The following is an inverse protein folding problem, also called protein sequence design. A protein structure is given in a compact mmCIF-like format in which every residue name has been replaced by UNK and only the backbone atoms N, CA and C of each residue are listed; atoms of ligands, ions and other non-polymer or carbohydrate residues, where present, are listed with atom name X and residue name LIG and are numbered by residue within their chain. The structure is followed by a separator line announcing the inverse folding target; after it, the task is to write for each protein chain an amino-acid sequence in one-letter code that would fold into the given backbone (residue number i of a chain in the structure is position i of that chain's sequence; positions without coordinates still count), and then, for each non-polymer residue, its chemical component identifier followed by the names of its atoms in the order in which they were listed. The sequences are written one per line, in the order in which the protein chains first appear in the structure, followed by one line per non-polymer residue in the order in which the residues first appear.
data_IF_965944728380
#
_entry.id   IF_965944728380
#
_cell.length_a   1.000
_cell.length_b   1.000
_cell.length_c   1.000
_cell.angle_alpha   90.00
_cell.angle_beta   90.00
_cell.angle_gamma   90.00
#
_symmetry.space_group_name_H-M   'P 1'
#
loop_
_entity.id
_entity.type
_entity.pdbx_description
1 polymer ?
#
# COMPACT_ATOMS: atom_id res chain seq x y z
N UNK A 1 62.39 -7.01 85.66
CA UNK A 1 61.17 -6.37 85.72
C UNK A 1 60.35 -6.48 84.00
N UNK A 2 59.67 -6.99 83.72
CA UNK A 2 59.15 -7.26 82.39
C UNK A 2 58.00 -6.36 82.37
N UNK A 3 58.10 -5.21 81.43
CA UNK A 3 57.60 -4.09 81.09
C UNK A 3 56.29 -5.12 80.02
N UNK A 4 55.53 -5.12 80.83
CA UNK A 4 53.87 -5.35 80.01
C UNK A 4 53.60 -3.82 79.12
N UNK A 5 53.43 -4.68 77.74
CA UNK A 5 52.93 -3.87 76.80
C UNK A 5 51.59 -4.32 76.59
N UNK A 6 50.66 -3.83 76.77
CA UNK A 6 49.00 -4.14 76.63
C UNK A 6 49.17 -3.92 75.17
N UNK A 7 48.13 -4.81 74.24
CA UNK A 7 47.49 -5.00 72.92
C UNK A 7 47.26 -3.98 72.57
N UNK A 8 47.57 -3.41 71.55
CA UNK A 8 47.17 -1.93 71.15
C UNK A 8 46.53 -2.27 70.16
N UNK A 9 44.96 -2.03 69.43
CA UNK A 9 44.11 -1.93 68.87
C UNK A 9 44.45 -2.26 67.98
N UNK A 10 43.81 -3.76 67.71
CA UNK A 10 42.71 -4.42 65.95
C UNK A 10 43.99 -5.39 65.64
N UNK A 11 44.83 -6.33 66.53
CA UNK A 11 45.29 -7.51 65.59
C UNK A 11 44.04 -8.51 66.22
N UNK A 12 42.95 -8.49 65.28
CA UNK A 12 41.77 -9.61 64.82
C UNK A 12 42.92 -9.97 63.99
N UNK A 13 42.45 -11.97 64.64
CA UNK A 13 43.16 -12.60 63.75
C UNK A 13 42.21 -12.44 62.50
N UNK A 14 43.10 -12.20 61.37
CA UNK A 14 42.46 -12.34 60.34
C UNK A 14 42.56 -13.66 59.32
N UNK A 15 41.47 -14.31 60.43
CA UNK A 15 40.54 -15.19 58.95
C UNK A 15 40.33 -14.73 58.27
N UNK A 16 40.84 -15.64 57.07
CA UNK A 16 39.96 -14.98 55.96
C UNK A 16 38.71 -15.44 55.76
N UNK A 17 37.74 -14.16 55.92
CA UNK A 17 36.36 -14.21 55.57
C UNK A 17 35.85 -15.16 54.65
N UNK A 18 35.07 -16.47 55.25
CA UNK A 18 34.71 -17.10 53.87
C UNK A 18 34.21 -16.72 52.55
N UNK A 19 34.95 -16.65 51.70
CA UNK A 19 34.67 -15.71 50.15
C UNK A 19 33.30 -16.17 49.92
N UNK A 20 32.36 -15.44 50.91
CA UNK A 20 30.76 -15.22 49.88
C UNK A 20 30.96 -14.39 48.32
N UNK A 21 31.44 -15.31 47.87
CA UNK A 21 31.38 -15.09 46.11
C UNK A 21 30.36 -14.05 46.24
N UNK A 22 31.06 -12.99 45.85
CA UNK A 22 30.34 -11.85 45.33
C UNK A 22 29.47 -12.43 43.86
N UNK A 23 28.25 -12.01 43.35
CA UNK A 23 27.33 -12.16 42.53
C UNK A 23 29.05 -12.02 41.60
N UNK A 24 28.75 -12.95 40.48
CA UNK A 24 30.09 -12.69 39.29
C UNK A 24 29.18 -11.77 38.56
N UNK A 25 28.23 -11.32 38.66
CA UNK A 25 27.81 -9.85 37.78
C UNK A 25 28.66 -8.65 38.72
N UNK A 26 28.62 -8.49 39.41
CA UNK A 26 29.50 -7.77 40.44
C UNK A 26 31.13 -7.43 39.67
N UNK A 27 31.61 -8.84 39.66
CA UNK A 27 33.13 -8.61 39.37
C UNK A 27 32.99 -8.39 38.05
N UNK A 28 32.01 -8.87 37.16
CA UNK A 28 31.88 -8.69 35.36
C UNK A 28 32.03 -7.49 34.85
N UNK A 29 31.05 -6.55 36.03
CA UNK A 29 30.45 -5.39 35.50
C UNK A 29 31.65 -4.52 35.85
N UNK A 30 32.54 -4.64 36.80
CA UNK A 30 33.61 -3.99 37.11
C UNK A 30 34.86 -4.13 35.96
N UNK A 31 34.79 -5.57 35.49
CA UNK A 31 35.88 -5.89 34.47
C UNK A 31 35.76 -5.02 33.55
N UNK A 32 34.08 -5.19 33.09
CA UNK A 32 34.11 -4.14 32.02
C UNK A 32 34.10 -2.57 31.86
N UNK A 33 33.47 -2.06 33.50
CA UNK A 33 34.04 -0.50 33.36
C UNK A 33 35.60 -0.63 33.82
N UNK A 34 36.94 -1.68 33.65
CA UNK A 34 38.35 -1.72 33.73
C UNK A 34 38.75 -1.80 32.38
N UNK A 35 37.88 -2.35 31.25
CA UNK A 35 37.83 -2.83 30.00
C UNK A 35 37.87 -1.76 29.33
N UNK A 36 39.45 -2.05 28.45
CA UNK A 36 39.72 -0.96 27.22
C UNK A 36 39.27 -1.87 26.22
N UNK A 37 39.68 -1.43 25.04
CA UNK A 37 39.42 -1.77 23.49
C UNK A 37 40.17 -3.37 23.81
N UNK A 38 39.05 -3.81 23.58
CA UNK A 38 39.60 -5.56 23.88
C UNK A 38 39.63 -6.32 21.67
N UNK A 39 40.22 -5.22 21.13
CA UNK A 39 40.24 -5.47 19.77
C UNK A 39 41.54 -5.29 19.64
N UNK A 40 42.23 -6.49 18.64
CA UNK A 40 43.77 -7.33 18.52
C UNK A 40 43.76 -5.94 16.92
N UNK A 41 44.31 -5.19 17.66
CA UNK A 41 45.06 -4.25 16.02
C UNK A 41 45.91 -4.68 15.52
N UNK A 42 45.89 -4.85 14.16
CA UNK A 42 47.17 -4.80 13.59
C UNK A 42 48.78 -4.16 13.80
N UNK A 43 49.98 -5.32 13.77
CA UNK A 43 50.86 -4.79 14.29
C UNK A 43 51.48 -3.09 13.34
N UNK A 44 51.01 -2.80 12.57
CA UNK A 44 51.26 -1.53 12.00
C UNK A 44 50.50 -0.20 12.92
N UNK A 45 48.79 -0.44 13.17
CA UNK A 45 48.36 0.17 14.05
C UNK A 45 49.56 0.08 15.60
N UNK A 46 49.41 -0.73 15.79
CA UNK A 46 49.84 -0.96 16.86
C UNK A 46 51.62 -0.31 17.43
N UNK A 47 52.04 -0.43 16.60
CA UNK A 47 53.46 0.32 16.35
C UNK A 47 53.45 1.63 15.99
N UNK A 48 52.55 1.72 15.14
CA UNK A 48 52.18 3.45 15.42
C UNK A 48 51.47 4.53 16.45
N UNK A 49 50.62 3.84 16.98
CA UNK A 49 49.97 4.24 18.68
C UNK A 49 50.99 4.08 19.71
N UNK A 50 51.88 3.17 19.44
CA UNK A 50 52.74 3.03 20.42
C UNK A 50 54.44 4.19 20.41
N UNK A 51 54.30 4.67 18.87
CA UNK A 51 55.23 5.68 18.88
C UNK A 51 54.79 7.17 18.69
N UNK A 52 53.57 7.16 18.69
CA UNK A 52 52.75 8.57 19.37
C UNK A 52 52.40 8.88 20.85
N UNK A 53 52.56 7.78 21.62
CA UNK A 53 52.90 7.49 23.15
C UNK A 53 53.93 8.58 23.11
N UNK A 54 55.64 8.71 22.60
CA UNK A 54 56.57 8.35 22.89
C UNK A 54 57.02 9.57 22.08
N UNK A 55 56.30 10.35 21.16
CA UNK A 55 56.51 11.48 20.73
C UNK A 55 57.20 12.76 21.67
N UNK A 56 58.28 13.05 21.91
CA UNK A 56 58.51 13.98 22.80
C UNK A 56 58.51 15.24 22.79
N UNK A 57 57.97 15.96 21.53
CA UNK A 57 57.41 17.40 20.99
C UNK A 57 55.97 17.58 21.06
N UNK A 58 55.33 16.49 21.99
CA UNK A 58 54.29 16.48 22.31
C UNK A 58 53.73 16.56 23.89
N UNK A 59 52.60 17.50 24.09
CA UNK A 59 52.42 17.35 25.72
C UNK A 59 51.75 16.06 26.24
N UNK A 60 51.66 15.44 27.28
CA UNK A 60 50.86 14.09 27.76
C UNK A 60 49.52 14.16 27.13
N UNK A 61 49.03 14.96 27.18
CA UNK A 61 47.37 15.17 26.66
C UNK A 61 47.24 15.27 25.30
N UNK A 62 48.28 15.78 24.19
CA UNK A 62 47.91 15.58 22.99
C UNK A 62 48.57 14.01 22.36
N UNK A 63 49.90 13.54 23.26
CA UNK A 63 50.19 12.02 23.06
C UNK A 63 49.21 11.09 23.15
N UNK A 64 48.41 11.01 24.02
CA UNK A 64 47.47 10.54 24.19
C UNK A 64 46.33 10.15 23.23
N UNK A 65 45.83 11.36 22.78
CA UNK A 65 44.48 11.91 21.29
C UNK A 65 45.36 11.12 20.59
N UNK A 66 46.57 11.87 20.29
CA UNK A 66 47.57 11.24 19.13
C UNK A 66 47.19 9.45 18.83
N UNK A 67 47.79 9.33 20.03
CA UNK A 67 47.69 7.41 19.79
C UNK A 67 46.37 7.05 19.69
N UNK A 68 45.23 7.46 20.38
CA UNK A 68 43.77 7.39 19.94
C UNK A 68 43.51 7.61 18.38
N UNK A 69 44.14 8.61 17.65
CA UNK A 69 43.79 8.78 16.30
C UNK A 69 44.52 7.54 15.72
N UNK A 70 45.81 7.61 15.97
CA UNK A 70 46.56 6.15 15.25
C UNK A 70 45.85 4.92 15.25
N UNK A 71 44.85 4.73 16.55
CA UNK A 71 43.90 3.80 16.55
C UNK A 71 42.93 3.33 15.60
N UNK A 72 42.74 4.66 14.90
CA UNK A 72 41.42 4.89 14.20
C UNK A 72 41.50 5.01 12.71
N UNK A 73 43.35 5.05 12.45
CA UNK A 73 43.52 5.63 10.66
C UNK A 73 43.48 3.97 10.32
N UNK A 74 43.23 4.08 8.92
CA UNK A 74 43.38 3.13 8.09
C UNK A 74 44.90 2.90 7.73
N UNK A 75 45.78 1.96 8.35
CA UNK A 75 46.96 1.93 7.31
C UNK A 75 47.50 2.08 6.26
N UNK A 76 45.98 1.09 5.10
CA UNK A 76 46.08 1.41 3.50
C UNK A 76 46.31 2.79 3.16
N UNK A 77 45.57 3.72 3.72
CA UNK A 77 44.73 5.09 3.71
C UNK A 77 45.21 6.07 4.56
N UNK A 78 46.77 6.42 4.56
CA UNK A 78 46.89 7.61 6.23
C UNK A 78 46.54 8.51 5.93
N UNK A 79 46.01 9.33 4.55
CA UNK A 79 45.82 10.80 4.27
C UNK A 79 44.55 11.07 4.66
N UNK A 80 43.99 9.74 4.53
CA UNK A 80 42.44 10.07 4.06
C UNK A 80 41.43 10.83 5.76
N UNK A 81 40.36 10.69 5.82
CA UNK A 81 39.74 11.49 6.59
C UNK A 81 39.46 10.71 7.44
N UNK A 82 39.56 10.50 9.10
CA UNK A 82 39.30 9.88 10.20
C UNK A 82 38.11 9.46 10.40
N UNK A 83 37.09 8.89 10.06
CA UNK A 83 35.75 8.69 10.67
C UNK A 83 35.48 8.57 11.68
N UNK A 84 36.12 8.89 12.20
CA UNK A 84 35.93 8.64 14.30
C UNK A 84 35.20 9.43 14.83
N UNK A 85 34.07 8.94 15.90
CA UNK A 85 33.12 10.23 16.78
C UNK A 85 33.90 11.03 17.72
N UNK A 86 33.53 11.69 18.35
CA UNK A 86 34.25 12.95 19.23
C UNK A 86 34.26 12.18 20.69
N UNK A 87 33.04 11.16 21.25
CA UNK A 87 32.74 10.46 22.24
C UNK A 87 33.82 9.42 21.90
N UNK A 88 34.29 8.63 20.69
CA UNK A 88 34.99 7.67 20.69
C UNK A 88 36.37 7.81 20.72
N UNK A 89 37.12 8.96 20.44
CA UNK A 89 38.23 9.69 20.66
C UNK A 89 38.57 10.29 21.58
N UNK A 90 37.54 10.55 22.81
CA UNK A 90 37.72 10.89 23.67
C UNK A 90 37.68 9.78 24.82
N UNK A 91 36.90 8.46 24.64
CA UNK A 91 36.93 7.78 25.25
C UNK A 91 38.47 6.76 25.39
N UNK A 92 38.67 6.73 24.26
CA UNK A 92 39.96 6.20 23.70
C UNK A 92 41.47 6.59 24.66
N UNK A 93 41.29 8.31 24.26
CA UNK A 93 42.12 8.95 24.95
C UNK A 93 41.81 9.70 26.32
N UNK A 94 41.09 8.85 26.98
CA UNK A 94 40.52 9.37 28.95
C UNK A 94 40.69 10.62 28.65
N UNK A 95 39.95 11.62 27.80
CA UNK A 95 40.11 12.96 28.00
C UNK A 95 38.23 13.67 28.18
N UNK A 96 38.28 14.36 28.98
CA UNK A 96 37.08 15.33 29.04
C UNK A 96 37.03 16.22 27.87
N UNK A 97 35.69 16.34 26.89
CA UNK A 97 35.50 16.76 26.14
C UNK A 97 36.22 18.23 25.84
N UNK A 98 36.41 19.00 26.99
CA UNK A 98 37.32 20.28 27.35
C UNK A 98 38.73 19.94 27.10
N UNK A 99 39.23 19.11 27.26
CA UNK A 99 40.52 18.40 27.35
C UNK A 99 40.91 17.88 25.88
N UNK A 100 39.83 17.62 25.39
CA UNK A 100 40.17 17.06 23.83
C UNK A 100 40.39 18.12 22.89
N UNK A 101 39.26 19.04 22.92
CA UNK A 101 39.84 20.41 21.99
C UNK A 101 40.84 21.05 22.17
N UNK A 102 41.31 21.51 23.20
CA UNK A 102 43.03 21.69 23.66
C UNK A 102 43.83 20.70 22.99
N UNK A 103 43.60 19.62 23.38
CA UNK A 103 44.77 18.55 22.75
C UNK A 103 44.68 18.32 21.21
N UNK A 104 43.55 18.97 20.60
CA UNK A 104 43.42 19.05 19.16
C UNK A 104 43.94 20.33 18.33
N UNK A 105 44.02 21.31 19.96
CA UNK A 105 44.55 22.43 19.17
C UNK A 105 46.22 22.47 19.38
N UNK A 106 46.99 21.72 20.17
CA UNK A 106 48.24 21.41 20.44
C UNK A 106 48.89 20.72 19.32
N UNK A 107 47.62 19.53 18.94
CA UNK A 107 48.56 18.81 17.68
C UNK A 107 48.44 19.66 16.43
N UNK A 108 47.19 20.58 16.46
CA UNK A 108 47.38 21.12 15.14
C UNK A 108 48.79 22.08 14.85
N UNK A 109 48.65 22.73 16.22
CA UNK A 109 50.14 24.01 16.34
C UNK A 109 51.04 23.56 16.30
N UNK A 110 51.70 22.05 16.57
CA UNK A 110 52.56 20.97 16.17
C UNK A 110 52.46 20.46 14.46
N UNK A 111 51.83 20.68 13.71
CA UNK A 111 51.68 20.31 12.58
C UNK A 111 51.37 19.14 12.33
N UNK A 112 50.68 17.86 13.38
CA UNK A 112 50.31 16.93 13.15
C UNK A 112 49.12 16.33 12.89
N UNK A 113 48.42 17.43 12.72
CA UNK A 113 46.54 17.06 12.16
C UNK A 113 46.37 18.53 11.23
N UNK A 114 45.85 18.38 10.59
CA UNK A 114 44.65 19.42 9.78
C UNK A 114 43.60 19.26 9.89
N UNK A 115 42.62 20.63 10.52
CA UNK A 115 41.15 20.67 10.39
C UNK A 115 40.45 21.39 9.53
N UNK A 116 39.81 20.87 8.19
CA UNK A 116 39.12 21.86 7.34
C UNK A 116 38.00 22.45 8.30
N UNK A 117 38.04 23.79 7.25
CA UNK A 117 36.96 24.83 7.85
C UNK A 117 35.77 23.75 8.26
N UNK A 118 34.47 23.86 8.87
CA UNK A 118 33.12 23.54 8.79
C UNK A 118 32.23 24.24 8.09
N UNK A 119 31.98 23.32 7.47
CA UNK A 119 31.13 24.06 5.91
C UNK A 119 30.03 24.14 6.77
N UNK A 120 28.94 25.57 5.99
CA UNK A 120 27.68 25.67 6.56
C UNK A 120 26.42 24.90 5.76
N UNK A 121 25.43 23.97 5.44
CA UNK A 121 24.56 23.43 4.77
C UNK A 121 23.29 24.85 4.69
N UNK A 122 23.85 25.90 3.81
CA UNK A 122 23.22 26.25 3.58
C UNK A 122 21.49 26.16 3.83
N UNK A 123 20.60 25.27 4.05
CA UNK A 123 19.47 25.20 3.81
C UNK A 123 19.26 25.01 5.15
N UNK A 124 19.53 24.47 5.97
CA UNK A 124 19.02 24.20 7.29
C UNK A 124 19.80 24.50 8.27
N UNK A 125 20.61 25.66 8.19
CA UNK A 125 21.32 26.07 9.14
C UNK A 125 22.31 25.23 10.31
N UNK A 126 22.52 23.77 9.72
CA UNK A 126 23.01 22.98 10.28
C UNK A 126 24.89 22.96 9.81
N UNK A 127 25.71 22.89 10.50
CA UNK A 127 27.19 22.58 10.43
C UNK A 127 27.37 21.13 9.77
N UNK A 128 28.11 21.00 8.48
CA UNK A 128 28.74 20.18 8.25
C UNK A 128 29.61 19.22 9.35
N UNK A 129 29.91 17.86 8.67
CA UNK A 129 31.29 17.64 9.44
C UNK A 129 32.37 17.59 9.26
N UNK A 130 33.22 17.83 9.84
CA UNK A 130 34.54 18.46 9.93
C UNK A 130 35.07 17.32 10.33
N UNK A 131 36.47 16.71 8.99
CA UNK A 131 36.67 15.13 9.06
C UNK A 131 38.62 16.05 9.59
N UNK A 132 39.10 15.08 10.60
CA UNK A 132 40.30 14.72 10.79
C UNK A 132 40.89 14.48 10.12
N UNK A 133 42.28 15.14 9.37
CA UNK A 133 43.08 14.53 8.15
C UNK A 133 44.33 14.42 9.08
N UNK A 134 45.31 13.02 9.04
CA UNK A 134 46.83 13.39 9.12
C UNK A 134 47.48 13.88 7.89
N UNK A 135 48.71 14.58 8.57
CA UNK A 135 49.90 15.59 7.82
C UNK A 135 50.84 14.26 7.29
N UNK A 136 51.59 14.47 5.98
CA UNK A 136 52.58 14.20 5.93
C UNK A 136 53.63 13.69 6.88
N UNK A 137 53.79 14.75 7.94
CA UNK A 137 54.56 14.72 9.31
C UNK A 137 54.05 13.46 10.11
N UNK A 138 52.63 13.67 10.29
CA UNK A 138 52.36 12.89 11.52
C UNK A 138 52.35 11.26 10.95
N UNK A 139 52.17 11.06 9.42
CA UNK A 139 51.86 9.73 8.81
C UNK A 139 53.80 9.02 9.19
N UNK A 140 54.64 10.37 8.82
CA UNK A 140 56.07 9.31 8.65
C UNK A 140 56.46 9.40 10.01
N UNK A 141 56.31 10.04 11.28
CA UNK A 141 56.21 9.99 12.54
C UNK A 141 55.70 8.71 12.88
N UNK A 142 54.49 8.30 12.65
CA UNK A 142 53.76 7.19 13.01
C UNK A 142 54.53 6.20 12.58
N UNK A 143 55.14 5.97 11.40
CA UNK A 143 55.58 4.77 10.36
C UNK A 143 54.32 3.87 9.76
N UNK A 144 53.21 5.21 9.15
CA UNK A 144 52.32 4.62 7.98
C UNK A 144 52.97 4.83 6.68
N UNK A 145 54.00 5.34 6.58
CA UNK A 145 54.41 5.64 5.71
C UNK A 145 56.00 5.84 5.61
N UNK A 146 56.42 5.44 5.08
CA UNK A 146 58.48 5.02 5.20
C UNK A 146 58.63 6.36 4.61
N UNK A 147 59.92 7.31 5.13
CA UNK A 147 60.61 8.54 4.67
C UNK A 147 60.81 7.94 3.58
N UNK A 148 60.13 8.91 2.65
CA UNK A 148 61.06 8.98 0.90
C UNK A 148 62.69 10.11 1.74
N UNK A 149 63.84 9.57 1.82
CA UNK A 149 64.97 10.31 1.80
C UNK A 149 64.88 10.60 0.92
N UNK A 150 64.39 11.87 -0.17
CA UNK A 150 64.18 12.37 -1.15
C UNK A 150 64.47 14.08 -0.39
N UNK A 151 65.69 14.69 0.28
CA UNK A 151 65.98 16.05 0.71
C UNK A 151 67.66 16.04 1.06
N UNK A 152 68.49 15.68 -0.23
CA UNK A 152 69.42 15.91 -0.17
C UNK A 152 69.70 16.78 -1.69
N UNK A 153 70.37 17.67 -1.61
CA UNK A 153 70.88 18.46 -2.59
C UNK A 153 71.18 17.97 -3.88
N UNK A 154 71.05 18.45 -5.03
CA UNK A 154 71.92 18.81 -6.14
C UNK A 154 71.27 20.05 -7.03
N UNK A 155 71.95 20.68 -7.49
CA UNK A 155 71.65 21.82 -8.15
C UNK A 155 71.03 22.24 -9.64
N UNK A 156 70.73 23.65 -9.84
CA UNK A 156 69.81 23.49 -11.15
C UNK A 156 70.94 23.84 -12.07
N UNK A 157 70.64 23.39 -12.89
CA UNK A 157 70.86 23.35 -14.38
C UNK A 157 69.85 23.71 -15.44
N UNK A 158 69.67 25.19 -16.30
CA UNK A 158 69.26 25.71 -17.43
C UNK A 158 69.32 24.66 -18.54
N UNK A 159 68.43 24.47 -18.94
CA UNK A 159 68.31 24.52 -20.69
C UNK A 159 67.26 24.32 -21.08
N UNK A 160 66.58 25.47 -22.00
CA UNK A 160 65.14 25.51 -22.66
C UNK A 160 65.48 24.68 -23.96
N UNK A 161 63.52 23.92 -23.85
CA UNK A 161 63.11 23.63 -24.68
C UNK A 161 63.10 23.33 -26.06
N UNK A 162 62.45 22.37 -26.92
CA UNK A 162 60.91 22.03 -26.67
C UNK A 162 60.78 20.76 -27.61
N UNK A 163 59.77 20.28 -27.29
CA UNK A 163 58.16 19.77 -28.22
C UNK A 163 59.11 18.24 -28.77
N UNK A 164 58.38 16.90 -28.14
CA UNK A 164 57.28 16.07 -29.08
C UNK A 164 56.21 15.03 -27.76
N UNK A 165 55.39 15.06 -29.03
CA UNK A 165 54.46 14.45 -28.06
C UNK A 165 54.46 12.63 -27.62
N UNK A 166 54.22 12.39 -26.23
CA UNK A 166 53.94 11.23 -26.35
C UNK A 166 52.94 11.00 -24.61
N UNK A 167 51.85 10.27 -24.79
CA UNK A 167 50.79 10.39 -24.11
C UNK A 167 50.91 10.08 -22.72
N UNK A 168 51.00 11.36 -21.74
CA UNK A 168 50.46 11.05 -20.29
C UNK A 168 49.45 10.99 -20.05
N UNK A 169 48.62 9.64 -18.71
CA UNK A 169 47.00 10.01 -19.29
C UNK A 169 47.20 11.15 -17.77
N UNK A 170 46.92 12.37 -18.01
CA UNK A 170 46.65 13.23 -17.17
C UNK A 170 45.26 12.86 -15.84
N UNK A 171 45.37 12.23 -15.24
CA UNK A 171 44.30 12.25 -14.25
C UNK A 171 44.07 13.57 -13.56
N UNK A 172 42.75 13.48 -14.21
CA UNK A 172 42.11 14.78 -13.86
C UNK A 172 41.28 14.22 -12.41
N UNK A 173 41.71 14.80 -11.26
CA UNK A 173 41.09 14.61 -10.06
C UNK A 173 39.58 14.64 -10.37
N UNK A 174 38.91 13.94 -10.18
CA UNK A 174 37.06 14.27 -10.17
C UNK A 174 37.11 15.34 -9.23
N UNK A 175 36.54 16.12 -9.97
CA UNK A 175 36.15 17.71 -9.24
C UNK A 175 34.82 17.78 -8.46
N UNK A 176 35.01 16.74 -7.48
CA UNK A 176 33.84 16.40 -6.99
C UNK A 176 34.46 16.21 -5.29
N UNK A 177 34.49 16.86 -4.63
CA UNK A 177 35.61 17.27 -3.34
C UNK A 177 34.01 16.40 -2.56
N UNK A 178 33.45 15.59 -2.27
CA UNK A 178 32.29 15.22 -1.63
C UNK A 178 33.37 15.01 -0.33
N UNK A 179 33.18 16.36 0.05
CA UNK A 179 33.34 16.63 1.74
C UNK A 179 32.69 16.80 2.32
N UNK A 180 31.26 16.50 2.21
CA UNK A 180 30.23 17.14 2.77
C UNK A 180 29.85 15.21 3.11
N UNK A 181 30.38 14.69 3.55
CA UNK A 181 30.32 13.29 4.17
C UNK A 181 28.78 13.35 5.02
N UNK A 182 28.26 12.13 4.90
CA UNK A 182 26.65 11.70 5.64
C UNK A 182 26.51 12.46 7.19
N UNK A 183 25.37 13.37 6.81
CA UNK A 183 25.07 14.27 8.06
C UNK A 183 24.69 12.73 9.05
N UNK A 184 25.25 12.37 10.49
CA UNK A 184 24.64 11.33 11.13
C UNK A 184 23.57 11.60 11.63
N UNK A 185 22.53 12.52 11.82
CA UNK A 185 21.51 13.11 11.78
C UNK A 185 20.61 12.79 10.49
N UNK A 186 20.00 11.32 10.42
CA UNK A 186 19.07 11.77 9.69
C UNK A 186 18.09 13.02 9.41
N UNK A 187 18.46 13.91 8.22
CA UNK A 187 17.59 15.26 8.34
C UNK A 187 16.35 14.67 7.79
N UNK A 188 15.20 14.35 8.98
CA UNK A 188 14.02 14.69 8.72
C UNK A 188 13.77 15.79 9.15
N UNK A 189 13.34 16.83 8.77
CA UNK A 189 12.96 17.98 9.53
C UNK A 189 12.11 17.92 10.34
N UNK A 190 12.18 18.30 11.72
CA UNK A 190 11.25 17.64 12.86
C UNK A 190 10.45 18.74 12.44
N UNK A 191 10.30 20.06 11.18
CA UNK A 191 9.49 21.13 11.48
C UNK A 191 8.36 21.15 9.92
N UNK A 192 9.21 19.53 9.41
CA UNK A 192 7.41 19.35 8.49
C UNK A 192 6.65 18.81 9.34
N UNK A 193 5.45 19.62 8.93
CA UNK A 193 4.02 18.60 9.79
C UNK A 193 3.99 17.45 9.23
N UNK A 194 4.43 16.02 10.34
CA UNK A 194 4.28 15.34 9.69
C UNK A 194 2.87 15.09 9.09
N UNK A 195 2.80 14.55 8.08
CA UNK A 195 1.17 14.20 7.16
C UNK A 195 1.50 12.85 8.42
N UNK A 196 -0.39 12.89 9.32
CA UNK A 196 -0.07 11.46 9.83
C UNK A 196 0.13 10.14 9.60
N UNK A 197 0.77 9.77 9.99
CA UNK A 197 1.66 8.29 8.70
C UNK A 197 0.57 7.15 9.12
N UNK A 198 -0.94 7.45 8.93
CA UNK A 198 -1.68 6.72 9.26
C UNK A 198 -1.80 6.18 7.86
N UNK A 199 -2.00 5.59 7.48
CA UNK A 199 -2.21 4.44 6.36
C UNK A 199 -3.62 4.68 5.47
N UNK A 200 -3.87 5.12 4.07
CA UNK A 200 -4.94 5.12 3.40
C UNK A 200 -5.96 4.15 3.81
N UNK A 201 -7.35 4.13 4.26
CA UNK A 201 -8.34 3.12 4.60
C UNK A 201 -8.20 2.12 4.12
N UNK A 202 -8.27 1.90 2.48
CA UNK A 202 -8.55 0.88 1.34
C UNK A 202 -7.04 0.34 1.53
N UNK A 203 -6.24 0.46 1.61
CA UNK A 203 -4.78 0.19 2.36
C UNK A 203 -4.50 -0.62 3.57
N UNK A 204 -5.84 -0.41 4.41
CA UNK A 204 -5.20 -1.39 5.76
C UNK A 204 -5.77 -2.52 5.55
N UNK A 205 -6.65 -3.09 4.88
CA UNK A 205 -6.76 -4.71 4.26
C UNK A 205 -5.46 -5.14 4.14
N UNK A 206 -4.21 -4.69 3.59
CA UNK A 206 -3.48 -5.45 3.35
C UNK A 206 -2.30 -5.96 5.18
N UNK A 207 -2.53 -4.76 6.15
CA UNK A 207 -2.05 -5.43 7.39
C UNK A 207 -2.38 -6.69 8.27
N UNK A 208 -4.01 -7.11 7.23
CA UNK A 208 -4.61 -8.51 7.64
C UNK A 208 -3.47 -9.62 7.00
N UNK A 209 -2.80 -9.45 6.33
CA UNK A 209 -2.13 -9.99 5.45
C UNK A 209 -0.50 -10.16 5.40
N UNK A 210 -0.03 -9.69 6.81
CA UNK A 210 1.09 -9.08 7.02
C UNK A 210 1.87 -8.40 6.82
N UNK A 211 1.40 -7.18 5.75
CA UNK A 211 2.24 -6.22 5.56
C UNK A 211 2.52 -5.26 6.59
N UNK A 212 3.90 -4.81 7.25
CA UNK A 212 4.01 -3.46 7.38
C UNK A 212 3.77 -2.48 7.23
N UNK A 213 3.39 -1.63 7.87
CA UNK A 213 3.17 0.23 7.44
C UNK A 213 4.06 0.89 6.45
N UNK A 214 5.07 0.39 7.01
CA UNK A 214 6.23 1.22 6.40
C UNK A 214 6.78 0.53 4.60
N UNK A 215 6.25 -0.78 4.54
CA UNK A 215 6.71 -1.74 3.59
C UNK A 215 5.47 -1.26 2.58
N UNK A 216 3.80 -0.58 2.98
CA UNK A 216 2.76 -0.42 2.23
C UNK A 216 3.09 1.24 1.84
N UNK A 217 3.91 1.95 2.43
CA UNK A 217 4.70 3.09 2.08
C UNK A 217 5.90 3.48 0.80
N UNK A 218 6.73 2.24 1.58
CA UNK A 218 7.58 2.04 -0.07
C UNK A 218 7.00 1.35 -1.43
N UNK A 219 5.72 0.70 -1.12
CA UNK A 219 5.30 -0.22 -2.08
C UNK A 219 4.35 1.21 -2.85
N UNK A 220 3.90 2.15 -2.01
CA UNK A 220 3.34 3.39 -2.62
C UNK A 220 4.16 4.31 -3.45
N UNK A 221 5.63 4.69 -3.02
CA UNK A 221 6.18 4.96 -4.15
C UNK A 221 6.71 4.82 -5.17
N UNK A 222 7.19 3.09 -4.77
CA UNK A 222 6.96 2.15 -6.13
C UNK A 222 5.96 1.67 -7.38
N UNK A 223 4.32 2.06 -6.94
CA UNK A 223 3.76 1.91 -7.51
C UNK A 223 3.45 3.50 -7.99
N UNK A 224 3.66 4.66 -7.68
CA UNK A 224 3.76 6.01 -8.10
C UNK A 224 5.45 5.88 -9.43
N UNK A 225 6.17 5.60 -8.95
CA UNK A 225 7.24 5.08 -10.16
C UNK A 225 6.75 4.48 -11.36
N UNK A 226 5.85 3.53 -11.31
CA UNK A 226 5.17 2.92 -12.40
C UNK A 226 3.46 3.89 -13.15
N UNK A 227 3.50 4.59 -12.33
CA UNK A 227 2.41 5.42 -12.79
C UNK A 227 1.11 5.10 -12.17
N UNK A 228 0.43 3.84 -11.87
CA UNK A 228 -0.30 3.58 -10.69
C UNK A 228 -0.48 4.05 -9.04
N UNK A 229 -1.55 3.62 -9.20
CA UNK A 229 -1.97 4.04 -7.60
C UNK A 229 -2.49 2.88 -6.77
N UNK A 230 -1.61 2.52 -5.62
CA UNK A 230 -1.39 1.24 -5.38
C UNK A 230 -3.17 0.78 -4.55
N UNK A 231 -3.75 1.28 -4.43
CA UNK A 231 -4.85 1.61 -4.02
C UNK A 231 -5.91 0.79 -4.97
N UNK A 232 -6.36 0.72 -6.44
CA UNK A 232 -6.38 0.50 -7.90
C UNK A 232 -5.92 -0.85 -8.05
N UNK A 233 -4.70 -1.27 -7.77
CA UNK A 233 -3.54 -2.63 -7.95
C UNK A 233 -4.72 -3.11 -6.79
N UNK A 234 -4.28 -2.87 -5.68
CA UNK A 234 -4.80 -3.89 -4.55
C UNK A 234 -6.28 -4.25 -4.37
N UNK A 235 -6.48 -2.93 -5.30
CA UNK A 235 -8.44 -3.42 -5.26
C UNK A 235 -8.89 -4.28 -6.49
N UNK A 236 -8.44 -4.25 -7.80
CA UNK A 236 -8.39 -4.90 -8.65
C UNK A 236 -7.87 -6.51 -8.78
N UNK A 237 -6.85 -6.40 -7.79
CA UNK A 237 -6.53 -7.85 -7.13
C UNK A 237 -6.23 -8.47 -5.83
N UNK A 238 -7.36 -7.76 -5.59
CA UNK A 238 -7.41 -8.52 -4.17
C UNK A 238 -7.70 -10.08 -3.83
N UNK A 239 -8.26 -10.12 -4.20
CA UNK A 239 -8.51 -11.98 -4.71
C UNK A 239 -7.82 -13.28 -4.61
N UNK A 240 -7.03 -12.85 -5.90
CA UNK A 240 -5.76 -13.68 -6.11
C UNK A 240 -4.84 -12.95 -4.98
N UNK A 241 -4.51 -11.99 -4.69
CA UNK A 241 -3.65 -11.61 -3.84
C UNK A 241 -3.79 -12.67 -2.14
N UNK A 242 -4.61 -12.49 -2.11
CA UNK A 242 -5.19 -13.20 -1.10
C UNK A 242 -4.95 -14.36 -0.67
N UNK A 243 -5.10 -14.93 -1.82
CA UNK A 243 -4.51 -16.32 -2.27
C UNK A 243 -3.02 -16.73 -2.36
N UNK A 244 -2.41 -15.60 -2.67
CA UNK A 244 -0.91 -16.08 -3.01
C UNK A 244 -0.13 -16.59 -1.72
N UNK A 245 0.58 -17.39 -2.15
CA UNK A 245 1.48 -18.13 -0.91
C UNK A 245 2.44 -16.95 -0.73
N UNK A 246 3.46 -15.94 -1.66
CA UNK A 246 4.09 -14.70 -0.95
C UNK A 246 3.47 -13.47 -1.81
N UNK A 247 2.41 -12.66 -0.82
CA UNK A 247 1.38 -11.57 -1.03
C UNK A 247 2.90 -10.50 -1.86
N UNK A 248 3.92 -10.17 -0.93
CA UNK A 248 4.61 -9.11 -0.93
C UNK A 248 5.28 -9.24 -2.43
N UNK A 249 6.12 -10.23 -2.79
CA UNK A 249 6.10 -10.58 -4.16
C UNK A 249 5.27 -10.55 -5.59
N UNK A 250 4.44 -10.78 -5.41
CA UNK A 250 3.17 -11.07 -6.13
C UNK A 250 2.53 -9.92 -5.98
N UNK A 251 2.77 -8.46 -5.42
CA UNK A 251 2.27 -7.37 -5.50
C UNK A 251 3.13 -6.60 -6.36
N UNK A 252 4.52 -6.51 -5.83
CA UNK A 252 6.00 -6.11 -6.80
C UNK A 252 5.53 -6.72 -8.01
N UNK A 253 5.62 -7.77 -8.30
CA UNK A 253 5.61 -8.45 -10.19
C UNK A 253 3.97 -8.19 -10.42
N UNK A 254 3.16 -7.16 -10.10
CA UNK A 254 1.88 -6.55 -10.57
C UNK A 254 1.86 -5.43 -10.84
N UNK A 255 2.87 -4.36 -9.89
CA UNK A 255 3.62 -3.02 -10.08
C UNK A 255 3.95 -2.99 -11.08
N UNK A 256 4.87 -3.97 -11.57
CA UNK A 256 5.92 -3.88 -12.70
C UNK A 256 5.07 -4.28 -13.85
N UNK A 257 3.96 -4.98 -13.81
CA UNK A 257 3.09 -5.67 -15.23
C UNK A 257 2.94 -4.41 -16.05
N UNK A 258 2.48 -4.42 -17.10
CA UNK A 258 2.13 -3.10 -18.16
C UNK A 258 0.27 -3.21 -18.16
N UNK A 259 0.02 -3.99 -16.75
CA UNK A 259 -1.74 -3.16 -16.98
C UNK A 259 -2.16 -2.13 -16.17
N UNK A 260 -3.06 -1.70 -16.75
CA UNK A 260 -3.87 -1.09 -16.52
C UNK A 260 -4.85 -1.45 -15.32
N UNK A 261 -4.61 -1.00 -13.91
CA UNK A 261 -5.70 -1.58 -13.25
C UNK A 261 -6.04 -0.62 -12.67
N UNK A 262 -6.16 0.53 -12.96
CA UNK A 262 -7.11 2.23 -12.93
C UNK A 262 -8.01 2.46 -13.30
N UNK A 263 -8.30 1.22 -14.87
CA UNK A 263 -9.61 1.05 -15.85
C UNK A 263 -9.98 0.00 -14.55
N UNK A 264 -9.93 -1.09 -15.15
CA UNK A 264 -10.40 -2.37 -13.89
C UNK A 264 -10.51 -2.07 -12.66
N UNK A 265 -9.94 -1.05 -11.38
CA UNK A 265 -10.81 -0.84 -10.51
C UNK A 265 -11.85 0.07 -10.92
N UNK A 266 -11.85 0.93 -11.29
CA UNK A 266 -13.54 1.74 -11.93
C UNK A 266 -14.87 0.32 -12.47
N UNK A 267 -14.13 -0.13 -13.55
CA UNK A 267 -15.34 -1.15 -13.97
C UNK A 267 -15.40 -2.06 -12.92
N UNK A 268 -14.82 -2.16 -11.88
CA UNK A 268 -15.55 -2.85 -10.58
C UNK A 268 -16.02 -1.97 -9.54
N UNK A 269 -15.97 -0.87 -9.31
CA UNK A 269 -16.91 0.43 -8.48
C UNK A 269 -17.99 0.16 -9.23
N UNK A 270 -17.97 0.51 -10.82
CA UNK A 270 -19.51 0.74 -11.43
C UNK A 270 -20.21 -0.21 -11.67
N UNK A 271 -19.80 -1.58 -11.62
CA UNK A 271 -20.46 -2.89 -11.20
C UNK A 271 -20.97 -3.07 -10.08
N UNK A 272 -20.30 -2.49 -8.76
CA UNK A 272 -21.08 -2.88 -7.43
C UNK A 272 -22.26 -1.88 -7.39
N UNK A 273 -21.68 -0.95 -7.71
CA UNK A 273 -22.59 0.64 -7.58
C UNK A 273 -23.87 0.17 -8.42
N UNK A 274 -23.96 0.23 -9.32
CA UNK A 274 -25.37 -0.27 -10.33
C UNK A 274 -25.95 -1.95 -9.50
N UNK A 275 -24.98 -2.84 -9.24
CA UNK A 275 -26.02 -3.62 -8.02
C UNK A 275 -26.17 -3.38 -6.87
N UNK A 276 -26.00 -2.68 -6.21
CA UNK A 276 -26.16 -2.05 -4.90
C UNK A 276 -27.49 -0.97 -5.38
N UNK A 277 -27.82 -0.29 -6.33
CA UNK A 277 -28.43 0.30 -7.02
C UNK A 277 -29.71 -1.17 -7.27
N UNK A 278 -29.70 -1.92 -8.07
CA UNK A 278 -30.53 -2.55 -8.12
C UNK A 278 -31.49 -3.42 -7.01
N UNK A 279 -30.41 -3.68 -6.00
CA UNK A 279 -30.65 -3.97 -4.61
C UNK A 279 -31.49 -3.37 -3.84
N UNK A 280 -31.28 -1.71 -3.19
CA UNK A 280 -31.86 -1.42 -3.17
C UNK A 280 -32.97 -1.46 -3.13
N UNK A 281 -33.42 -1.07 -4.97
CA UNK A 281 -34.75 -0.42 -5.75
C UNK A 281 -35.31 -1.84 -5.10
N UNK A 282 -34.53 -3.54 -5.24
CA UNK A 282 -36.04 -4.59 -4.97
C UNK A 282 -35.94 -4.51 -3.85
N UNK A 283 -35.37 -4.01 -2.94
CA UNK A 283 -35.62 -3.85 -1.07
C UNK A 283 -36.79 -3.16 -1.44
N UNK A 284 -36.99 -1.66 -1.50
CA UNK A 284 -37.72 -0.54 -1.75
C UNK A 284 -39.01 -1.43 -2.38
N UNK A 285 -39.02 -2.13 -3.40
CA UNK A 285 -40.18 -2.64 -3.78
C UNK A 285 -40.83 -3.35 -2.97
N UNK A 286 -40.17 -4.47 -2.62
CA UNK A 286 -40.69 -5.66 -1.48
C UNK A 286 -41.31 -4.78 -0.24
N UNK A 287 -40.74 -4.12 0.31
CA UNK A 287 -41.18 -3.50 1.36
C UNK A 287 -42.76 -2.33 1.31
N UNK A 288 -42.99 -2.28 -0.08
CA UNK A 288 -43.79 -1.51 -0.20
C UNK A 288 -45.39 -2.96 -0.85
N UNK A 289 -44.54 -3.56 -1.14
CA UNK A 289 -45.75 -4.91 -1.41
C UNK A 289 -46.02 -5.47 0.01
N UNK A 290 -45.12 -5.68 0.95
CA UNK A 290 -45.27 -6.63 1.98
C UNK A 290 -46.59 -5.48 2.40
N UNK A 291 -45.88 -4.10 2.70
CA UNK A 291 -47.26 -3.41 3.22
C UNK A 291 -48.98 -3.43 2.76
N UNK A 292 -48.85 -4.04 0.97
CA UNK A 292 -49.81 -4.03 0.37
C UNK A 292 -50.76 -5.59 0.41
N UNK A 293 -50.03 -6.24 1.07
CA UNK A 293 -50.68 -7.55 1.25
C UNK A 293 -52.29 -7.45 1.79
N UNK A 294 -52.66 -8.38 0.78
CA UNK A 294 -54.18 -8.89 1.23
C UNK A 294 -55.14 -7.39 0.74
N UNK A 295 -54.37 -6.50 0.21
CA UNK A 295 -55.11 -5.33 -0.46
C UNK A 295 -55.83 -5.65 -2.04
N UNK A 296 -56.59 -4.64 -1.83
CA UNK A 296 -57.50 -4.58 -3.70
C UNK A 296 -57.06 -3.54 -4.27
N UNK A 297 -57.06 -3.49 -5.20
CA UNK A 297 -56.47 -2.12 -6.22
C UNK A 297 -57.53 -1.63 -7.63
N UNK A 298 -57.60 -0.44 -8.17
CA UNK A 298 -58.26 -1.02 -9.76
C UNK A 298 -57.74 0.06 -10.26
N UNK A 299 -57.52 -0.18 -11.48
CA UNK A 299 -57.03 0.98 -12.19
C UNK A 299 -57.76 1.75 -12.62
N UNK A 300 -57.12 3.18 -12.83
CA UNK A 300 -57.71 4.35 -12.93
C UNK A 300 -59.21 4.56 -14.13
N UNK A 301 -59.03 3.77 -15.19
CA UNK A 301 -59.90 3.86 -16.24
C UNK A 301 -61.30 2.59 -15.46
N UNK A 302 -60.90 1.78 -14.01
CA UNK A 302 -62.27 0.89 -14.13
C UNK A 302 -61.99 -0.22 -14.43
N UNK A 303 -61.38 -0.96 -15.43
CA UNK A 303 -61.55 -1.50 -16.10
C UNK A 303 -60.91 -3.10 -15.90
N UNK A 304 -59.69 -2.76 -14.79
CA UNK A 304 -58.71 -4.26 -14.15
C UNK A 304 -58.73 -3.78 -12.94
N UNK A 305 -59.56 -4.82 -12.03
CA UNK A 305 -59.29 -4.94 -10.74
C UNK A 305 -57.69 -5.73 -10.34
N UNK A 306 -56.67 -6.04 -9.10
CA UNK A 306 -55.65 -6.08 -8.55
C UNK A 306 -56.05 -6.43 -7.82
N UNK A 307 -55.99 -7.54 -7.09
CA UNK A 307 -55.59 -8.53 -5.88
C UNK A 307 -54.42 -8.91 -5.67
N UNK A 308 -54.14 -8.20 -4.52
CA UNK A 308 -52.44 -8.87 -4.11
C UNK A 308 -52.57 -9.99 -3.06
N UNK A 309 -52.34 -11.22 -3.01
CA UNK A 309 -51.92 -12.01 -2.37
C UNK A 309 -51.91 -12.24 -0.89
N UNK A 310 -52.21 -12.45 0.31
CA UNK A 310 -51.94 -12.49 1.75
C UNK A 310 -50.26 -12.38 1.79
N UNK A 311 -49.75 -13.59 0.77
CA UNK A 311 -48.40 -13.57 1.01
C UNK A 311 -47.08 -13.01 0.41
N UNK A 312 -47.92 -11.78 -0.29
CA UNK A 312 -47.12 -10.91 -1.46
C UNK A 312 -46.79 -11.23 -2.50
N UNK A 313 -46.41 -12.39 -2.54
CA UNK A 313 -45.72 -12.83 -3.58
C UNK A 313 -46.29 -12.92 -4.79
N UNK A 314 -47.76 -13.15 -5.26
CA UNK A 314 -48.73 -13.20 -6.72
C UNK A 314 -49.70 -12.23 -6.44
N UNK A 315 -49.74 -11.85 -7.38
CA UNK A 315 -51.10 -10.98 -8.05
C UNK A 315 -52.08 -11.52 -8.91
N UNK A 316 -53.34 -10.64 -8.34
CA UNK A 316 -54.29 -11.86 -9.31
C UNK A 316 -55.09 -10.31 -10.01
N UNK A 317 -55.01 -10.21 -11.30
CA UNK A 317 -55.69 -9.54 -12.54
C UNK A 317 -56.76 -9.89 -12.64
N UNK A 318 -58.00 -9.04 -12.58
CA UNK A 318 -59.25 -9.18 -13.31
C UNK A 318 -59.97 -8.45 -14.20
N UNK A 319 -59.80 -8.44 -15.33
CA UNK A 319 -60.34 -7.99 -16.46
C UNK A 319 -61.89 -7.84 -16.17
N UNK A 320 -62.74 -6.55 -16.50
CA UNK A 320 -63.89 -6.94 -16.35
C UNK A 320 -64.84 -7.91 -17.07
N UNK A 321 -64.53 -7.59 -18.57
CA UNK A 321 -64.73 -8.62 -19.77
C UNK A 321 -64.57 -10.23 -19.62
N UNK A 322 -63.36 -10.13 -18.24
CA UNK A 322 -62.63 -11.59 -18.69
C UNK A 322 -63.12 -12.76 -17.78
N UNK A 323 -64.00 -14.23 -17.61
CA UNK A 323 -64.82 -14.86 -16.68
C UNK A 323 -63.48 -15.59 -15.86
N UNK A 324 -62.68 -15.20 -16.22
CA UNK A 324 -61.02 -16.19 -15.14
C UNK A 324 -59.97 -15.24 -14.88
N UNK A 325 -59.74 -14.48 -13.79
CA UNK A 325 -58.77 -14.06 -13.48
C UNK A 325 -57.23 -14.53 -13.62
N UNK A 326 -56.15 -13.66 -13.74
CA UNK A 326 -55.06 -13.86 -14.89
C UNK A 326 -54.26 -13.85 -12.74
N UNK A 327 -53.41 -15.06 -12.92
CA UNK A 327 -52.40 -15.48 -11.74
C UNK A 327 -51.13 -14.62 -12.17
N UNK A 328 -50.26 -13.64 -11.74
CA UNK A 328 -48.72 -13.34 -11.59
C UNK A 328 -48.11 -13.78 -10.76
N UNK A 329 -47.18 -14.73 -10.87
CA UNK A 329 -46.04 -15.10 -9.84
C UNK A 329 -44.50 -14.53 -9.72
N UNK A 330 -44.07 -14.26 -11.13
CA UNK A 330 -43.00 -13.53 -11.25
C UNK A 330 -42.62 -12.08 -12.24
N UNK A 331 -41.86 -10.97 -11.52
CA UNK A 331 -41.28 -9.92 -11.97
C UNK A 331 -42.41 -9.04 -11.84
N UNK A 332 -43.47 -9.06 -11.30
CA UNK A 332 -44.52 -8.10 -11.35
C UNK A 332 -44.94 -6.78 -10.48
N UNK A 333 -43.85 -7.44 -9.31
CA UNK A 333 -43.32 -6.64 -8.21
C UNK A 333 -43.48 -5.01 -8.61
N UNK A 334 -42.18 -4.80 -9.52
CA UNK A 334 -41.83 -3.42 -9.73
C UNK A 334 -42.40 -2.77 -10.68
N UNK A 335 -43.06 -3.04 -11.52
CA UNK A 335 -43.99 -2.54 -12.64
C UNK A 335 -45.26 -2.19 -11.96
N UNK A 336 -45.51 -3.19 -11.09
CA UNK A 336 -47.01 -2.54 -10.02
C UNK A 336 -47.13 -1.81 -9.01
N UNK A 337 -45.51 -1.40 -8.69
CA UNK A 337 -45.54 -0.34 -7.68
C UNK A 337 -45.45 1.15 -8.60
N UNK A 338 -44.78 0.94 -9.63
CA UNK A 338 -44.57 2.14 -10.57
C UNK A 338 -45.85 2.50 -11.25
N UNK A 339 -46.77 1.62 -11.61
CA UNK A 339 -48.37 2.32 -12.17
C UNK A 339 -48.82 2.63 -10.62
N UNK A 340 -48.46 2.10 -9.09
CA UNK A 340 -49.19 2.96 -8.40
C UNK A 340 -48.64 4.31 -7.73
N UNK A 341 -47.42 4.39 -8.10
CA UNK A 341 -46.77 5.62 -7.71
C UNK A 341 -47.41 6.69 -8.69
N UNK A 342 -47.65 6.15 -10.30
CA UNK A 342 -47.47 7.29 -11.11
C UNK A 342 -49.12 7.62 -11.22
N UNK A 343 -50.06 6.56 -10.30
CA UNK A 343 -51.63 7.01 -9.90
C UNK A 343 -52.06 6.26 -10.88
N UNK A 344 -51.45 5.45 -11.44
CA UNK A 344 -52.37 4.79 -13.06
C UNK A 344 -53.47 3.25 -12.13
N UNK A 345 -53.16 3.15 -11.05
CA UNK A 345 -53.79 1.83 -9.96
C UNK A 345 -53.99 2.90 -8.72
N UNK A 346 -55.08 2.68 -8.01
CA UNK A 346 -55.59 2.94 -7.00
C UNK A 346 -56.35 2.57 -6.08
N UNK A 347 -55.96 2.11 -4.73
CA UNK A 347 -56.48 1.54 -3.75
C UNK A 347 -58.34 1.59 -3.64
N UNK A 348 -59.11 0.21 -4.01
CA UNK A 348 -60.26 0.34 -4.16
C UNK A 348 -60.67 0.45 -3.20
N UNK A 349 -61.37 2.03 -3.10
CA UNK A 349 -62.63 2.21 -1.84
C UNK A 349 -63.38 1.15 -1.49
N UNK A 350 -63.29 0.82 0.28
CA UNK A 350 -64.09 -0.44 0.61
C UNK A 350 -65.53 0.01 0.85
N UNK A 351 -66.25 0.53 0.28
CA UNK A 351 -67.59 0.43 -0.45
C UNK A 351 -68.00 0.07 -1.62
N UNK A 352 -67.27 -0.77 -2.42
CA UNK A 352 -67.12 -1.41 -3.67
C UNK A 352 -67.38 -2.96 -3.46
N UNK A 353 -67.01 -3.40 -1.92
CA UNK A 353 -66.85 -4.81 -1.80
C UNK A 353 -68.08 -5.72 -1.35
N UNK A 354 -69.12 -5.35 -1.48
CA UNK A 354 -70.34 -5.85 -1.16
C UNK A 354 -71.60 -6.68 -2.32
N UNK A 355 -71.13 -6.24 -3.40
CA UNK A 355 -71.69 -5.98 -4.53
C UNK A 355 -71.22 -7.33 -6.05
N UNK A 356 -69.77 -7.38 -5.91
CA UNK A 356 -69.53 -8.51 -6.55
C UNK A 356 -69.70 -9.86 -6.19
N UNK A 357 -68.74 -10.23 -4.77
CA UNK A 357 -69.08 -11.54 -3.97
C UNK A 357 -70.26 -12.49 -3.88
N UNK A 358 -71.62 -11.64 -4.27
CA UNK A 358 -72.84 -12.22 -4.20
C UNK A 358 -73.24 -12.76 -5.42
N UNK A 359 -72.80 -12.41 -6.47
CA UNK A 359 -73.22 -12.69 -7.58
C UNK A 359 -71.68 -14.12 -8.39
N UNK A 360 -71.00 -14.36 -7.46
CA UNK A 360 -69.90 -15.50 -8.21
C UNK A 360 -70.23 -16.95 -7.83
N UNK A 361 -71.19 -17.08 -6.56
CA UNK A 361 -71.70 -18.47 -5.60
C UNK A 361 -73.01 -18.49 -6.51
N UNK A 362 -73.31 -17.86 -7.27
CA UNK A 362 -74.85 -17.97 -7.82
C UNK A 362 -74.65 -18.56 -9.13
N UNK A 363 -73.61 -18.43 -10.02
CA UNK A 363 -74.03 -18.90 -11.30
C UNK A 363 -73.15 -19.94 -11.82
N UNK A 364 -72.69 -20.81 -10.48
CA UNK A 364 -72.20 -22.18 -10.86
C UNK A 364 -73.20 -23.66 -10.92
N UNK A 365 -74.71 -23.67 -10.92
CA UNK A 365 -75.63 -24.68 -11.11
C UNK A 365 -76.36 -24.69 -11.95
N UNK A 366 -76.07 -23.97 -13.01
CA UNK A 366 -76.65 -23.69 -14.57
C UNK A 366 -76.03 -23.92 -15.49
N UNK A 367 -75.54 -24.69 -15.96
CA UNK A 367 -75.67 -25.23 -17.65
C UNK A 367 -74.57 -26.28 -17.97
N UNK A 368 -74.93 -27.00 -18.73
CA UNK A 368 -74.62 -28.39 -19.34
C UNK A 368 -73.50 -28.79 -19.95
N UNK A 369 -73.44 -30.09 -19.27
CA UNK A 369 -72.34 -31.05 -19.33
C UNK A 369 -71.19 -31.05 -20.42
N UNK A 370 -71.54 -30.52 -21.79
CA UNK A 370 -71.23 -30.85 -22.80
C UNK A 370 -69.70 -30.45 -23.68
N UNK A 371 -69.49 -29.15 -23.03
CA UNK A 371 -68.44 -28.14 -23.54
C UNK A 371 -67.65 -28.96 -22.26
N UNK A 372 -67.44 -28.82 -20.81
CA UNK A 372 -66.33 -29.50 -20.35
C UNK A 372 -65.89 -30.90 -20.68
N UNK A 373 -66.40 -32.16 -21.77
CA UNK A 373 -65.52 -33.14 -22.05
C UNK A 373 -65.08 -32.91 -23.46
N UNK A 374 -65.23 -31.65 -24.12
CA UNK A 374 -64.88 -31.51 -25.37
C UNK A 374 -63.08 -30.54 -25.06
N UNK A 375 -63.07 -29.85 -24.18
CA UNK A 375 -62.02 -28.97 -23.34
C UNK A 375 -61.02 -30.42 -22.87
N UNK A 376 -61.84 -31.28 -22.14
CA UNK A 376 -60.94 -32.03 -21.71
C UNK A 376 -60.43 -33.05 -22.50
N UNK A 377 -60.82 -33.69 -23.71
CA UNK A 377 -60.20 -34.72 -24.49
C UNK A 377 -59.49 -33.61 -25.62
N UNK A 378 -59.31 -32.52 -25.32
CA UNK A 378 -58.51 -31.58 -26.12
C UNK A 378 -57.04 -31.14 -25.18
N UNK A 379 -57.65 -31.03 -24.04
CA UNK A 379 -56.18 -31.42 -22.86
C UNK A 379 -55.27 -32.20 -22.97
N UNK A 380 -56.30 -33.79 -22.93
CA UNK A 380 -55.60 -35.29 -22.71
C UNK A 380 -54.67 -35.35 -24.13
N UNK A 381 -55.83 -34.58 -25.49
CA UNK A 381 -54.42 -34.62 -26.60
C UNK A 381 -53.30 -33.60 -26.63
N UNK A 382 -53.67 -32.48 -26.04
CA UNK A 382 -52.22 -31.90 -26.15
C UNK A 382 -51.10 -32.91 -24.91
N UNK A 383 -51.69 -32.80 -24.15
CA UNK A 383 -50.43 -34.02 -22.88
C UNK A 383 -49.77 -35.08 -23.52
N UNK A 384 -50.35 -35.77 -24.54
CA UNK A 384 -50.35 -37.21 -25.30
C UNK A 384 -49.03 -36.29 -26.63
N UNK A 385 -49.39 -35.92 -27.11
CA UNK A 385 -48.16 -34.69 -27.92
C UNK A 385 -47.28 -34.70 -27.69
N UNK A 386 -46.90 -33.63 -25.94
CA UNK A 386 -46.21 -33.73 -25.27
C UNK A 386 -44.99 -34.84 -24.78
N UNK A 387 -45.73 -35.50 -24.56
CA UNK A 387 -45.39 -37.02 -23.90
C UNK A 387 -44.80 -37.79 -25.11
N UNK A 388 -44.85 -37.54 -26.13
CA UNK A 388 -44.21 -38.10 -27.39
C UNK A 388 -43.10 -37.33 -27.59
N UNK A 389 -43.08 -35.90 -27.71
CA UNK A 389 -42.22 -35.02 -28.02
C UNK A 389 -40.87 -35.24 -26.61
N UNK A 390 -41.26 -35.48 -25.61
CA UNK A 390 -40.25 -35.94 -24.54
C UNK A 390 -39.61 -36.91 -24.30
N UNK A 391 -39.86 -37.89 -25.44
CA UNK A 391 -39.76 -39.71 -25.50
C UNK A 391 -38.59 -39.89 -26.31
N UNK A 392 -38.17 -38.50 -27.13
CA UNK A 392 -37.09 -38.70 -28.09
C UNK A 392 -37.03 -40.24 -29.50
N UNK A 393 -38.57 -40.71 -29.56
CA UNK A 393 -39.08 -41.54 -30.80
C UNK A 393 -38.80 -40.22 -32.21
N UNK A 394 -37.72 -40.18 -32.59
CA UNK A 394 -37.83 -39.86 -34.09
C UNK A 394 -38.08 -41.11 -34.99
N UNK A 395 -39.36 -41.02 -35.91
CA UNK A 395 -39.07 -41.50 -36.64
C UNK A 395 -38.18 -41.06 -38.18
N UNK A 396 -36.84 -41.70 -38.06
CA UNK A 396 -35.78 -41.50 -39.48
C UNK A 396 -36.59 -41.78 -40.56
N UNK A 397 -37.08 -40.63 -41.75
CA UNK A 397 -36.95 -40.99 -42.85
C UNK A 397 -35.92 -40.15 -43.52
N UNK A 398 -34.44 -40.64 -43.40
CA UNK A 398 -33.40 -39.54 -44.49
C UNK A 398 -33.69 -39.95 -45.67
N UNK A 399 -33.74 -38.46 -46.50
CA UNK A 399 -32.33 -38.14 -47.67
C UNK A 399 -32.17 -36.85 -47.88
N UNK A 400 -30.88 -35.95 -47.42
CA UNK A 400 -29.91 -36.33 -48.50
C UNK A 400 -29.98 -35.44 -49.28
N UNK A 401 -29.26 -33.88 -49.38
CA UNK A 401 -28.51 -33.21 -49.41
C UNK A 401 -27.93 -31.82 -49.37
N UNK A 402 -26.99 -31.84 -48.71
CA UNK A 402 -26.53 -30.04 -48.28
C UNK A 402 -24.87 -29.87 -49.30
N UNK A 403 -24.60 -28.74 -50.36
CA UNK A 403 -24.75 -27.22 -49.33
C UNK A 403 -25.12 -26.58 -50.21
N UNK A 404 -24.74 -24.72 -49.96
CA UNK A 404 -23.63 -24.30 -48.85
C UNK A 404 -24.15 -22.45 -49.27
N UNK A 405 -23.90 -21.58 -48.54
CA UNK A 405 -24.80 -20.87 -47.34
C UNK A 405 -24.91 -19.62 -47.33
N UNK A 406 -25.80 -19.03 -47.39
CA UNK A 406 -26.10 -17.46 -46.09
C UNK A 406 -24.73 -16.14 -46.32
N UNK A 407 -25.21 -14.72 -45.95
CA UNK A 407 -26.38 -14.31 -44.97
C UNK A 407 -26.19 -12.88 -45.15
N UNK A 408 -27.56 -12.74 -45.42
CA UNK A 408 -27.88 -10.93 -44.61
C UNK A 408 -29.28 -11.45 -44.28
N UNK A 409 -29.37 -10.80 -42.88
CA UNK A 409 -29.97 -10.25 -42.27
C UNK A 409 -31.09 -10.58 -40.97
N UNK A 410 -31.20 -10.13 -39.87
CA UNK A 410 -32.52 -10.00 -38.83
C UNK A 410 -32.50 -10.99 -37.76
N UNK A 411 -31.87 -10.38 -37.13
CA UNK A 411 -32.93 -10.21 -35.61
C UNK A 411 -34.40 -11.08 -35.44
N UNK A 412 -34.76 -11.90 -34.74
CA UNK A 412 -35.62 -12.03 -34.49
C UNK A 412 -36.12 -11.20 -33.25
N UNK A 413 -37.04 -9.93 -32.98
CA UNK A 413 -38.03 -8.92 -32.61
C UNK A 413 -39.31 -9.55 -32.35
N UNK A 414 -39.54 -10.04 -31.26
CA UNK A 414 -40.82 -9.69 -30.69
C UNK A 414 -41.72 -8.98 -31.20
N UNK A 415 -42.92 -9.41 -30.57
CA UNK A 415 -44.20 -8.44 -31.30
C UNK A 415 -44.55 -7.66 -30.54
N UNK A 416 -43.79 -7.24 -29.56
CA UNK A 416 -44.31 -6.08 -28.49
C UNK A 416 -43.25 -4.62 -28.38
N UNK A 417 -42.16 -4.56 -29.18
CA UNK A 417 -41.44 -3.18 -29.40
C UNK A 417 -42.00 -2.68 -30.19
N UNK A 418 -42.90 -2.94 -31.53
CA UNK A 418 -43.42 -1.69 -32.20
C UNK A 418 -44.79 -1.02 -31.64
N UNK A 419 -45.18 -1.36 -30.81
CA UNK A 419 -46.34 -0.14 -29.80
C UNK A 419 -45.43 0.82 -29.27
N UNK A 420 -44.38 0.81 -28.67
CA UNK A 420 -43.18 1.80 -27.90
C UNK A 420 -42.47 2.64 -28.96
N UNK A 421 -42.22 2.31 -30.43
CA UNK A 421 -41.43 3.01 -30.91
C UNK A 421 -42.61 4.25 -31.99
N UNK A 422 -43.82 3.70 -31.86
CA UNK A 422 -44.66 4.48 -32.55
C UNK A 422 -45.03 5.51 -31.33
N UNK A 423 -44.85 5.54 -30.01
CA UNK A 423 -45.28 6.80 -29.30
C UNK A 423 -43.79 7.41 -29.06
N UNK A 424 -42.73 7.23 -29.35
CA UNK A 424 -41.72 7.69 -29.27
C UNK A 424 -41.07 8.76 -30.27
N UNK A 425 -41.86 8.18 -31.44
CA UNK A 425 -41.64 9.84 -32.57
C UNK A 425 -42.73 10.45 -32.66
N UNK A 426 -43.83 10.69 -32.03
CA UNK A 426 -44.88 11.33 -31.77
C UNK A 426 -44.64 12.80 -30.83
N UNK A 427 -43.72 12.13 -29.53
CA UNK A 427 -43.14 13.30 -28.81
C UNK A 427 -42.37 14.38 -29.09
N UNK A 428 -41.36 13.18 -29.59
CA UNK A 428 -39.71 14.08 -30.57
C UNK A 428 -40.31 15.30 -31.67
N UNK A 429 -41.46 15.32 -32.26
CA UNK A 429 -41.72 16.60 -33.34
C UNK A 429 -42.36 17.63 -33.23
N UNK A 430 -42.54 18.04 -31.65
CA UNK A 430 -42.96 19.15 -31.13
C UNK A 430 -41.58 20.22 -30.43
N UNK A 431 -41.09 19.91 -30.06
CA UNK A 431 -40.11 21.08 -29.28
C UNK A 431 -38.49 21.17 -30.75
N UNK A 432 -39.22 21.80 -31.49
CA UNK A 432 -37.95 22.19 -32.79
C UNK A 432 -38.35 23.37 -33.58
N UNK A 433 -39.22 24.07 -32.87
CA UNK A 433 -39.03 25.89 -33.32
C UNK A 433 -39.16 26.77 -32.50
N UNK A 434 -38.88 27.90 -32.36
CA UNK A 434 -38.31 29.61 -31.67
C UNK A 434 -37.19 29.13 -30.87
N UNK A 435 -36.40 30.03 -30.70
CA UNK A 435 -36.26 31.39 -31.20
C UNK A 435 -34.58 31.44 -31.44
N UNK A 436 -33.86 32.98 -31.90
CA UNK A 436 -32.55 33.10 -32.12
C UNK A 436 -32.04 34.15 -31.22
N UNK A 437 -30.02 33.98 -31.67
CA UNK A 437 -29.49 34.82 -31.39
C UNK A 437 -29.25 35.64 -29.97
N UNK A 438 -28.01 36.71 -30.26
CA UNK A 438 -26.95 36.67 -30.33
C UNK A 438 -25.89 37.73 -29.46
N UNK A 439 -24.74 37.93 -29.63
CA UNK A 439 -23.53 38.80 -29.07
C UNK A 439 -23.57 38.87 -27.25
N UNK A 440 -22.37 38.34 -26.93
CA UNK A 440 -21.25 39.42 -26.58
C UNK A 440 -20.13 39.10 -26.38
#
# INVERSE_FOLDING_TARGET
MHIAQHSVAGEAVSRPENFKSLPAAEDQQALDDYACDRTNLPWVIFRAAHRATHTAALPARARALFAALARTVDAARPFAAIFARRELLTGRAQQSMRTFYRSMDDLEAAGFITRPPQTRYGAAGLFGRAYIHLTKKAAELLGLVEPTADASEQPPSPTEQPAEADAAPSFVPPSVTVADGAIYKDLIPDTQKRQPGRLPADLRRLLSLGFREFLIFKLMREAKAHGKLLSDVVEASWAPLRQATHPISYLRTLLRAPVDFAYRARTQRDAQVHAQIERARSERTDTVIAGLAGQSFVSRDGLRRYRVSDDARTILIHHRDEVQPRVHAGAWAPDFVAALEAGHIQPASTDMHQDAESHSLQDSLARPPELRRKSETHLSDLKALLRLKTADIIPSATSREVPKPLHHGASGSSPLSSLLETISRVAASKELRNLPGLKA
#
